data_IF_473876129454
#
_entry.id   IF_473876129454
#
_cell.length_a   1.000
_cell.length_b   1.000
_cell.length_c   1.000
_cell.angle_alpha   90.00
_cell.angle_beta   90.00
_cell.angle_gamma   90.00
#
_symmetry.space_group_name_H-M   'P 1'
#
loop_
_entity.id
_entity.type
_entity.pdbx_description
1 polymer ?
#
# COMPACT_ATOMS: atom_id res chain seq x y z
N UNK A 1 20.77 4.39 24.79
CA UNK A 1 19.51 5.35 24.01
C UNK A 1 18.32 4.55 24.59
N UNK A 2 17.28 5.47 24.55
CA UNK A 2 16.33 4.96 25.20
C UNK A 2 15.32 4.22 24.79
N UNK A 3 14.39 2.85 24.79
CA UNK A 3 13.77 2.16 23.51
C UNK A 3 12.94 2.86 22.57
N UNK A 4 12.50 3.99 23.58
CA UNK A 4 11.20 5.25 22.72
C UNK A 4 12.44 5.68 21.61
N UNK A 5 13.33 6.02 21.92
CA UNK A 5 14.60 7.09 20.89
C UNK A 5 14.82 5.88 19.54
N UNK A 6 14.93 4.63 20.20
CA UNK A 6 15.14 3.43 19.32
C UNK A 6 14.02 3.23 18.28
N UNK A 7 12.85 3.46 18.55
CA UNK A 7 11.68 3.09 18.04
C UNK A 7 11.45 4.05 17.15
N UNK A 8 11.92 5.28 17.55
CA UNK A 8 11.06 6.76 16.80
C UNK A 8 12.37 6.61 15.53
N UNK A 9 13.42 6.42 15.73
CA UNK A 9 14.75 6.15 14.98
C UNK A 9 14.43 5.15 13.53
N UNK A 10 14.14 4.02 14.05
CA UNK A 10 13.62 2.95 13.25
C UNK A 10 12.09 3.39 12.32
N UNK A 11 11.26 3.75 12.94
CA UNK A 11 10.40 4.39 12.07
C UNK A 11 10.25 5.20 11.42
N UNK A 12 11.51 6.66 11.66
CA UNK A 12 12.03 7.21 10.49
C UNK A 12 12.64 6.70 9.46
N UNK A 13 13.83 5.67 9.28
CA UNK A 13 14.71 5.60 9.10
C UNK A 13 13.13 4.63 7.94
N UNK A 14 12.30 3.61 8.34
CA UNK A 14 11.23 3.24 7.49
C UNK A 14 10.62 3.79 6.63
N UNK A 15 10.25 5.04 6.86
CA UNK A 15 9.21 6.22 6.48
C UNK A 15 9.89 6.43 5.20
N UNK A 16 11.47 6.81 5.79
CA UNK A 16 12.27 7.20 4.10
C UNK A 16 12.49 6.20 3.12
N UNK A 17 13.02 5.18 3.64
CA UNK A 17 12.82 3.89 3.05
C UNK A 17 11.66 3.28 2.24
N UNK A 18 10.21 3.50 3.21
CA UNK A 18 8.70 3.45 2.20
C UNK A 18 8.32 4.24 1.47
N UNK A 19 8.77 5.29 1.16
CA UNK A 19 8.51 6.79 0.80
C UNK A 19 9.53 6.92 -0.61
N UNK A 20 11.02 6.44 -0.72
CA UNK A 20 11.13 6.28 -1.95
C UNK A 20 11.08 4.96 -2.30
N UNK A 21 10.76 4.29 -2.01
CA UNK A 21 10.37 2.64 -3.02
C UNK A 21 8.79 3.39 -2.95
N UNK A 22 7.84 4.10 -2.47
CA UNK A 22 6.57 4.32 -2.99
C UNK A 22 6.68 5.30 -4.20
N UNK A 23 7.62 6.17 -4.10
CA UNK A 23 8.00 7.17 -5.50
C UNK A 23 8.20 6.13 -6.45
N UNK A 24 9.55 5.16 -6.12
CA UNK A 24 9.40 4.41 -7.48
C UNK A 24 9.03 3.59 -8.19
N UNK A 25 8.05 2.49 -7.25
CA UNK A 25 7.36 1.65 -7.44
C UNK A 25 5.23 2.14 -8.02
N UNK A 26 5.27 3.37 -7.15
CA UNK A 26 3.50 3.99 -7.35
C UNK A 26 2.53 3.46 -5.96
N UNK A 27 3.44 2.15 -5.45
CA UNK A 27 2.70 1.22 -4.60
C UNK A 27 2.14 1.82 -3.23
N UNK A 28 2.57 2.98 -2.98
CA UNK A 28 1.90 3.80 -1.70
C UNK A 28 2.51 3.28 -0.36
N UNK A 29 3.81 2.36 -0.32
CA UNK A 29 4.71 2.51 0.69
C UNK A 29 4.18 1.11 1.28
N UNK A 30 2.81 0.54 1.10
CA UNK A 30 1.81 0.22 2.42
C UNK A 30 2.96 -1.27 3.20
N UNK A 31 3.77 -2.00 1.89
CA UNK A 31 4.47 -3.08 1.76
C UNK A 31 5.79 -2.99 2.86
N UNK A 32 6.13 -2.15 2.67
CA UNK A 32 7.35 -1.60 3.54
C UNK A 32 6.99 -1.45 5.18
N UNK A 33 5.50 -0.51 5.18
CA UNK A 33 5.00 0.10 6.45
C UNK A 33 4.41 -1.23 7.29
N UNK A 34 3.81 -1.56 7.09
CA UNK A 34 2.89 -3.10 7.73
C UNK A 34 4.10 -3.66 8.24
N UNK A 35 4.73 -4.89 7.41
CA UNK A 35 6.26 -5.41 8.13
C UNK A 35 6.86 -4.66 9.02
N UNK A 36 7.26 -3.64 9.03
CA UNK A 36 7.90 -2.08 10.15
C UNK A 36 6.58 -2.46 11.03
N UNK A 37 5.41 -1.89 11.13
CA UNK A 37 4.58 -2.07 12.12
C UNK A 37 4.61 -3.11 13.12
N UNK A 38 4.43 -4.28 12.19
CA UNK A 38 4.24 -5.42 12.95
C UNK A 38 5.61 -5.63 14.04
N UNK A 39 7.00 -5.32 13.50
CA UNK A 39 8.23 -5.68 14.06
C UNK A 39 8.43 -4.74 15.04
N UNK A 40 7.52 -3.70 15.19
CA UNK A 40 7.27 -2.88 16.61
C UNK A 40 6.44 -3.18 17.20
N UNK A 41 5.64 -4.46 17.32
CA UNK A 41 4.75 -5.29 18.55
C UNK A 41 3.46 -5.02 17.69
N UNK A 42 2.60 -4.33 16.66
CA UNK A 42 1.74 -4.81 16.40
C UNK A 42 0.69 -5.30 15.51
N UNK A 43 -0.37 -5.75 16.21
CA UNK A 43 -1.21 -6.92 14.75
C UNK A 43 -1.39 -6.40 13.39
N UNK A 44 -1.17 -7.85 12.79
CA UNK A 44 -1.99 -7.39 11.20
C UNK A 44 -2.68 -6.18 11.46
N UNK A 45 -3.79 -6.76 11.55
CA UNK A 45 -5.21 -6.13 11.54
C UNK A 45 -4.37 -4.33 11.78
N UNK A 46 -4.18 -4.41 13.09
CA UNK A 46 -3.52 -2.91 13.37
C UNK A 46 -2.65 -2.32 12.29
N UNK A 47 -1.39 -2.80 11.95
CA UNK A 47 -0.30 -2.72 11.17
C UNK A 47 -1.41 -1.90 9.35
N UNK A 48 -2.21 -2.75 8.95
CA UNK A 48 -2.70 -2.63 7.54
C UNK A 48 -3.54 -1.60 8.07
N UNK A 49 -4.67 -1.44 9.30
CA UNK A 49 -5.08 -0.34 9.23
C UNK A 49 -4.54 1.22 9.46
N UNK A 50 -3.55 1.24 10.25
CA UNK A 50 -2.47 2.45 10.35
C UNK A 50 -1.63 2.50 8.77
N UNK A 51 -1.28 1.76 8.13
CA UNK A 51 -0.57 1.90 7.19
C UNK A 51 -1.23 2.72 6.04
N UNK A 52 -2.76 2.63 5.73
CA UNK A 52 -3.39 3.55 5.28
C UNK A 52 -3.54 4.60 5.44
N UNK A 53 -3.71 5.33 6.60
CA UNK A 53 -2.96 6.68 7.79
C UNK A 53 -1.72 7.16 6.55
N UNK A 54 -0.62 6.25 7.06
CA UNK A 54 0.67 6.87 6.92
C UNK A 54 1.09 6.58 4.56
N UNK A 55 -0.03 6.27 4.33
CA UNK A 55 -0.27 6.14 2.78
C UNK A 55 -0.40 7.82 2.53
N UNK A 56 -1.24 8.69 2.96
CA UNK A 56 -2.28 9.48 2.88
C UNK A 56 -1.11 10.62 2.08
N UNK A 57 -0.02 11.12 3.30
CA UNK A 57 1.21 11.91 3.05
C UNK A 57 2.09 11.58 1.75
N UNK A 58 2.15 10.20 1.48
CA UNK A 58 3.05 9.75 0.69
C UNK A 58 2.27 10.08 -0.67
N UNK A 59 0.92 9.61 -0.89
CA UNK A 59 0.15 9.79 -1.95
C UNK A 59 0.25 11.43 -2.15
N UNK A 60 -0.04 12.24 -1.68
CA UNK A 60 0.02 13.54 -1.65
C UNK A 60 1.10 13.86 -2.48
N UNK A 61 2.40 13.60 -1.83
CA UNK A 61 3.62 14.10 -2.67
C UNK A 61 4.02 13.17 -3.76
N UNK A 62 3.14 12.19 -3.94
CA UNK A 62 3.73 10.97 -5.16
C UNK A 62 2.74 11.86 -6.25
N UNK A 63 1.27 12.40 -5.91
CA UNK A 63 0.65 12.92 -7.31
C UNK A 63 1.33 14.31 -7.28
N UNK A 64 2.12 14.85 -6.56
CA UNK A 64 2.93 16.31 -6.78
C UNK A 64 3.92 15.90 -7.71
N UNK A 65 4.78 14.99 -7.64
CA UNK A 65 5.80 14.56 -7.84
C UNK A 65 5.49 14.04 -9.16
N UNK A 66 4.57 13.15 -9.36
CA UNK A 66 3.61 12.91 -10.63
C UNK A 66 3.26 13.77 -11.75
N UNK A 67 2.50 14.90 -11.30
CA UNK A 67 2.14 15.73 -12.22
C UNK A 67 3.00 16.60 -12.29
N UNK A 68 4.19 16.98 -12.07
CA UNK A 68 5.39 18.13 -12.18
C UNK A 68 5.35 17.72 -13.50
N UNK A 69 5.47 16.39 -13.66
CA UNK A 69 6.35 15.56 -15.27
C UNK A 69 5.09 15.14 -16.44
N UNK A 70 4.13 15.86 -15.83
CA UNK A 70 3.17 15.31 -17.00
C UNK A 70 3.14 13.90 -17.06
N UNK A 71 2.89 13.32 -15.96
CA UNK A 71 2.34 11.58 -16.05
C UNK A 71 1.03 11.03 -15.56
N UNK A 72 0.12 11.89 -15.37
CA UNK A 72 -1.18 11.36 -15.22
C UNK A 72 -1.87 11.84 -16.11
N UNK A 73 -2.92 10.72 -15.97
CA UNK A 73 -4.12 10.50 -16.72
C UNK A 73 -5.02 10.72 -16.16
N UNK A 74 -6.32 11.59 -15.94
CA UNK A 74 -6.93 12.21 -15.23
C UNK A 74 -7.98 11.65 -15.00
N UNK A 75 -8.59 11.33 -16.52
CA UNK A 75 -10.12 10.36 -16.75
C UNK A 75 -9.88 9.30 -16.49
N UNK A 76 -8.94 8.16 -16.69
CA UNK A 76 -8.37 6.99 -15.72
C UNK A 76 -8.34 6.88 -14.41
N UNK A 77 -7.91 7.77 -13.52
CA UNK A 77 -7.59 8.22 -12.06
C UNK A 77 -8.93 8.18 -11.79
N UNK A 78 -10.25 9.40 -12.24
CA UNK A 78 -11.08 9.81 -11.53
C UNK A 78 -12.29 8.20 -11.90
N UNK A 79 -12.38 7.67 -13.12
CA UNK A 79 -13.47 6.17 -13.06
C UNK A 79 -12.47 5.41 -11.90
N UNK A 80 -11.17 4.80 -12.00
CA UNK A 80 -10.29 3.93 -10.97
C UNK A 80 -10.74 4.46 -10.06
N UNK A 81 -11.26 6.23 -9.23
CA UNK A 81 -11.38 6.08 -8.18
C UNK A 81 -12.83 6.13 -6.81
N UNK A 82 -13.77 5.81 -8.40
CA UNK A 82 -15.14 5.69 -7.90
C UNK A 82 -14.97 4.33 -7.41
N UNK A 83 -14.72 3.34 -7.97
CA UNK A 83 -14.57 2.08 -8.13
C UNK A 83 -13.65 1.51 -6.41
N UNK A 84 -12.53 2.41 -6.42
CA UNK A 84 -11.45 2.25 -5.24
C UNK A 84 -12.18 2.68 -4.01
N UNK A 85 -13.22 4.00 -4.21
CA UNK A 85 -13.78 3.93 -3.00
C UNK A 85 -14.52 3.25 -2.20
N UNK A 86 -15.66 2.47 -3.27
CA UNK A 86 -16.23 1.48 -3.07
C UNK A 86 -15.87 0.22 -2.21
N UNK A 87 -14.67 -0.24 -3.26
CA UNK A 87 -13.51 -1.54 -2.68
C UNK A 87 -13.23 -1.12 -1.64
N UNK A 88 -12.52 -0.05 -1.01
CA UNK A 88 -11.87 -0.35 0.27
C UNK A 88 -12.84 -0.21 1.44
N UNK A 89 -14.36 0.48 1.48
CA UNK A 89 -15.13 -0.07 2.75
C UNK A 89 -15.85 -1.24 2.41
N UNK A 90 -15.62 -2.37 1.60
CA UNK A 90 -15.38 -3.46 1.70
C UNK A 90 -14.72 -4.21 2.29
N UNK A 91 -13.37 -3.60 1.74
CA UNK A 91 -11.94 -4.33 2.22
C UNK A 91 -11.72 -3.95 3.77
N UNK A 92 -12.42 -3.07 4.00
CA UNK A 92 -11.79 -2.08 5.59
C UNK A 92 -12.98 -2.75 6.99
N UNK A 93 -14.21 -3.54 6.31
CA UNK A 93 -15.35 -4.35 6.60
C UNK A 93 -14.85 -5.33 6.79
N UNK A 94 -14.22 -6.06 5.87
CA UNK A 94 -13.61 -7.33 5.70
C UNK A 94 -12.25 -7.60 7.08
N UNK A 95 -11.58 -6.41 6.88
CA UNK A 95 -10.01 -6.08 7.89
C UNK A 95 -10.73 -6.65 9.43
N UNK A 96 -11.77 -5.93 9.61
CA UNK A 96 -12.06 -6.32 10.94
C UNK A 96 -12.71 -7.64 11.60
N UNK A 97 -13.32 -7.80 10.70
CA UNK A 97 -13.48 -9.68 10.92
C UNK A 97 -13.02 -10.88 10.48
N UNK A 98 -12.32 -10.68 9.40
CA UNK A 98 -11.65 -11.97 9.51
C UNK A 98 -10.21 -11.87 10.53
N UNK A 99 -9.88 -13.30 10.39
CA UNK A 99 -8.62 -14.02 11.70
C UNK A 99 -7.32 -13.48 11.06
N UNK A 100 -6.57 -12.85 12.57
CA UNK A 100 -5.02 -12.66 11.98
C UNK A 100 -4.56 -13.75 11.27
N UNK A 101 -4.77 -14.95 11.07
CA UNK A 101 -4.56 -15.86 9.99
C UNK A 101 -4.41 -15.61 8.69
N UNK A 102 -6.14 -15.59 8.71
CA UNK A 102 -6.52 -14.80 6.88
C UNK A 102 -5.94 -14.11 6.63
N UNK A 103 -5.42 -12.74 7.82
CA UNK A 103 -5.31 -11.77 6.90
C UNK A 103 -3.52 -11.90 6.84
N UNK A 104 -2.83 -12.59 7.38
CA UNK A 104 -1.21 -12.73 7.15
C UNK A 104 -1.17 -13.79 5.72
N UNK A 105 -2.02 -14.94 5.85
CA UNK A 105 -1.92 -15.82 4.90
C UNK A 105 -2.23 -14.89 3.31
N UNK A 106 -3.59 -13.96 3.67
CA UNK A 106 -4.13 -13.32 2.48
C UNK A 106 -2.68 -12.33 1.92
N UNK A 107 -2.17 -11.61 2.96
CA UNK A 107 -0.67 -10.50 2.29
C UNK A 107 0.26 -11.76 1.70
N UNK A 108 0.40 -12.78 2.06
CA UNK A 108 1.07 -13.60 1.28
C UNK A 108 0.84 -14.23 0.17
N UNK A 109 -0.07 -14.57 0.01
CA UNK A 109 -0.79 -14.97 -1.52
C UNK A 109 -1.00 -13.78 -2.41
N UNK A 110 -1.38 -12.14 -1.76
CA UNK A 110 -0.72 -11.14 -2.62
C UNK A 110 0.53 -10.97 -3.14
N UNK A 111 1.60 -11.26 -2.01
CA UNK A 111 2.77 -10.78 -2.68
C UNK A 111 3.52 -11.84 -3.73
N UNK A 112 2.59 -13.33 -3.73
CA UNK A 112 3.35 -14.00 -4.83
C UNK A 112 2.44 -13.98 -5.71
N UNK A 113 1.09 -13.51 -5.85
CA UNK A 113 0.19 -12.77 -7.14
C UNK A 113 1.54 -11.53 -7.68
N UNK A 114 1.57 -11.00 -7.18
CA UNK A 114 2.91 -9.69 -7.88
C UNK A 114 3.97 -10.21 -8.24
N UNK A 115 4.46 -10.95 -7.83
CA UNK A 115 5.96 -11.63 -8.23
C UNK A 115 5.61 -12.47 -9.27
N UNK A 116 4.69 -13.04 -9.47
CA UNK A 116 3.87 -13.78 -10.82
C UNK A 116 3.65 -13.14 -12.03
N UNK A 117 2.98 -11.50 -11.24
CA UNK A 117 2.53 -10.77 -12.40
C UNK A 117 3.98 -10.23 -13.12
N UNK A 118 4.92 -9.58 -12.11
CA UNK A 118 5.97 -9.09 -12.87
C UNK A 118 6.89 -10.12 -13.60
N UNK A 119 6.93 -11.25 -12.79
CA UNK A 119 7.74 -11.78 -14.03
C UNK A 119 6.98 -12.22 -15.21
N UNK A 120 5.74 -12.77 -15.72
CA UNK A 120 4.92 -12.94 -16.99
C UNK A 120 4.88 -11.59 -17.42
N UNK A 121 4.85 -10.39 -16.91
CA UNK A 121 4.53 -9.00 -17.74
C UNK A 121 5.65 -8.10 -17.08
N UNK A 122 6.37 -7.54 -18.49
CA UNK A 122 7.20 -6.80 -18.35
C UNK A 122 6.41 -5.18 -18.59
N UNK A 123 6.12 -4.30 -17.96
CA UNK A 123 5.72 -2.69 -18.73
C UNK A 123 6.44 -1.97 -19.85
N UNK A 124 5.67 -1.49 -20.72
CA UNK A 124 6.20 -1.23 -22.09
C UNK A 124 6.05 0.42 -21.20
N UNK A 125 7.40 1.39 -21.41
CA UNK A 125 7.20 2.49 -21.11
C UNK A 125 6.69 3.71 -21.67
N UNK A 126 5.99 3.11 -22.95
CA UNK A 126 4.92 4.19 -23.98
C UNK A 126 3.86 3.41 -23.91
N UNK A 127 2.68 3.99 -23.84
CA UNK A 127 1.46 3.61 -24.12
C UNK A 127 0.26 4.59 -23.80
N UNK A 128 -0.65 4.81 -24.85
CA UNK A 128 -1.96 5.55 -24.39
C UNK A 128 -2.77 4.85 -24.35
N UNK A 129 -3.35 5.43 -23.12
CA UNK A 129 -5.21 4.01 -22.61
C UNK A 129 -6.03 5.26 -23.73
N UNK A 130 -6.58 4.44 -24.54
CA UNK A 130 -7.85 5.26 -25.02
C UNK A 130 -8.95 4.80 -24.04
N UNK A 131 -9.80 5.72 -23.62
CA UNK A 131 -11.00 5.33 -23.15
C UNK A 131 -12.25 5.13 -23.92
N UNK A 132 -12.50 4.05 -23.87
CA UNK A 132 -13.64 3.40 -24.69
C UNK A 132 -14.79 3.05 -23.06
N UNK A 133 -16.02 3.40 -23.61
CA UNK A 133 -16.86 2.46 -22.87
C UNK A 133 -16.26 1.37 -22.06
N UNK A 134 -16.32 0.09 -22.80
CA UNK A 134 -15.41 -1.30 -22.13
C UNK A 134 -14.46 -1.15 -21.32
N UNK A 135 -13.24 0.03 -21.39
CA UNK A 135 -12.05 0.00 -21.27
C UNK A 135 -12.50 0.94 -19.41
N UNK A 136 -13.37 1.62 -19.73
CA UNK A 136 -14.42 2.60 -18.48
C UNK A 136 -14.75 1.28 -17.57
N UNK A 137 -15.43 0.55 -17.97
CA UNK A 137 -16.32 -0.52 -16.70
C UNK A 137 -15.00 -1.35 -16.16
N UNK A 138 -13.60 -1.42 -17.45
CA UNK A 138 -12.47 -2.36 -16.72
C UNK A 138 -11.72 -1.53 -15.73
N UNK A 139 -11.72 0.00 -16.20
CA UNK A 139 -11.23 0.60 -14.90
C UNK A 139 -11.79 0.84 -13.60
N UNK A 140 -13.09 0.86 -13.45
CA UNK A 140 -14.12 1.25 -12.59
C UNK A 140 -13.81 0.11 -11.74
N UNK A 141 -14.10 -1.50 -12.21
CA UNK A 141 -13.79 -2.77 -11.85
C UNK A 141 -12.32 -3.38 -11.55
N UNK A 142 -11.50 -2.65 -11.73
CA UNK A 142 -9.78 -2.56 -11.10
C UNK A 142 -10.01 -1.72 -10.32
N UNK A 143 -10.16 -0.55 -9.92
CA UNK A 143 -10.71 0.34 -8.62
C UNK A 143 -11.36 -0.25 -7.63
N UNK A 144 -12.37 -1.10 -7.94
CA UNK A 144 -13.01 -1.92 -6.78
C UNK A 144 -12.52 -2.83 -6.27
N UNK A 145 -11.43 -3.44 -7.27
CA UNK A 145 -10.76 -4.55 -6.74
C UNK A 145 -8.95 -4.06 -5.87
N UNK A 146 -8.57 -2.71 -6.41
CA UNK A 146 -7.63 -1.99 -5.73
C UNK A 146 -8.02 -1.71 -4.24
N UNK A 147 -9.36 -0.85 -4.18
CA UNK A 147 -9.83 -0.69 -3.36
C UNK A 147 -9.96 -1.58 -2.14
N UNK A 148 -10.53 -2.88 -2.54
CA UNK A 148 -10.87 -4.07 -1.93
C UNK A 148 -9.61 -4.24 -0.72
N UNK A 149 -8.70 -4.62 -2.05
CA UNK A 149 -7.22 -5.10 -1.39
C UNK A 149 -6.51 -3.95 -0.65
N UNK A 150 -6.56 -2.93 -0.74
CA UNK A 150 -6.06 -1.73 -0.09
C UNK A 150 -7.04 -1.55 1.42
N UNK A 151 -8.03 -1.95 1.24
CA UNK A 151 -8.96 -1.38 2.61
C UNK A 151 -8.45 -3.07 3.58
N UNK A 152 -8.54 -4.42 3.13
CA UNK A 152 -8.41 -5.28 3.67
C UNK A 152 -6.80 -5.49 3.91
N UNK A 153 -5.84 -5.21 3.24
CA UNK A 153 -4.38 -6.06 3.01
C UNK A 153 -3.54 -4.24 3.88
N UNK A 154 -4.27 -3.36 3.60
CA UNK A 154 -3.21 -1.71 3.71
C UNK A 154 -1.91 -1.63 2.97
N UNK A 155 -2.31 -2.17 2.07
CA UNK A 155 -1.06 -1.96 0.54
C UNK A 155 -1.39 -0.82 0.14
N UNK A 156 -2.97 0.16 0.16
CA UNK A 156 -2.49 1.10 -0.44
C UNK A 156 -3.10 0.75 -2.42
N UNK A 157 -3.32 -0.65 -2.81
CA UNK A 157 -3.95 -0.66 -3.99
C UNK A 157 -3.01 -0.96 -4.99
N UNK A 158 -2.03 0.10 -5.03
CA UNK A 158 -1.30 0.78 -6.03
C UNK A 158 -0.47 -1.04 -6.85
N UNK A 159 0.34 -1.55 -5.67
CA UNK A 159 0.57 -3.31 -6.47
C UNK A 159 -0.31 -3.65 -7.32
N UNK A 160 -1.49 -3.17 -7.33
CA UNK A 160 -2.90 -3.80 -8.31
C UNK A 160 -2.85 -3.34 -9.91
N UNK A 161 -2.48 -1.89 -9.46
CA UNK A 161 -3.04 -1.05 -9.61
C UNK A 161 -2.53 -0.59 -11.38
N UNK A 162 -1.03 -0.82 -11.17
CA UNK A 162 0.03 -0.51 -12.42
C UNK A 162 -0.26 -1.29 -12.91
N UNK A 163 -0.10 -2.68 -12.76
CA UNK A 163 -0.42 -3.87 -13.43
C UNK A 163 -1.36 -4.09 -14.10
N UNK A 164 -2.47 -3.30 -13.67
CA UNK A 164 -3.64 -3.36 -14.83
C UNK A 164 -4.02 -2.40 -15.13
N UNK A 165 -3.39 -1.50 -14.59
CA UNK A 165 -3.69 0.23 -15.99
C UNK A 165 -2.39 -0.46 -16.63
N UNK A 166 -1.63 -1.26 -16.78
CA UNK A 166 -0.77 -1.54 -18.21
C UNK A 166 -1.01 -2.56 -19.28
N UNK A 167 -1.59 -3.51 -18.03
CA UNK A 167 -2.40 -4.30 -19.41
C UNK A 167 -3.47 -3.37 -20.00
N UNK A 168 -3.88 -2.83 -19.98
CA UNK A 168 -5.16 -1.91 -20.48
C UNK A 168 -4.45 -0.95 -21.88
N UNK A 169 -2.93 -0.49 -21.60
CA UNK A 169 -2.18 -0.26 -22.35
C UNK A 169 -1.64 1.10 -22.02
N UNK A 170 -1.84 1.32 -20.99
CA UNK A 170 -1.13 2.68 -20.10
C UNK A 170 0.57 2.46 -19.87
N UNK A 171 1.04 3.65 -20.55
CA UNK A 171 2.32 3.11 -19.59
C UNK A 171 2.78 3.35 -18.54
N UNK A 172 4.00 2.66 -18.32
CA UNK A 172 4.35 2.35 -16.89
C UNK A 172 4.19 3.52 -16.14
N UNK A 173 4.84 4.89 -16.06
CA UNK A 173 5.33 5.67 -15.67
C UNK A 173 3.78 6.90 -15.15
N UNK A 174 2.91 6.80 -16.48
CA UNK A 174 1.12 7.12 -16.49
C UNK A 174 0.55 5.83 -15.65
N UNK A 175 0.81 5.08 -15.67
CA UNK A 175 0.18 4.10 -14.23
C UNK A 175 0.46 4.15 -12.89
N UNK A 176 1.40 4.66 -12.75
CA UNK A 176 2.71 5.05 -11.17
C UNK A 176 1.20 6.41 -10.76
N UNK A 177 1.64 7.36 -11.23
CA UNK A 177 0.97 8.23 -11.40
C UNK A 177 -1.03 8.21 -11.15
N UNK A 178 -1.38 7.42 -11.88
CA UNK A 178 -2.39 7.41 -11.85
C UNK A 178 -3.02 7.01 -10.68
N UNK A 179 -2.38 5.75 -10.27
CA UNK A 179 -2.29 5.02 -8.92
C UNK A 179 -2.22 5.10 -7.73
N UNK A 180 -1.06 6.75 -7.36
CA UNK A 180 -1.03 8.17 -6.37
C UNK A 180 -2.63 8.61 -6.32
N UNK A 181 -2.84 9.26 -7.32
CA UNK A 181 -4.16 9.72 -7.76
C UNK A 181 -5.39 8.77 -7.05
N UNK A 182 -5.17 7.47 -7.21
CA UNK A 182 -6.49 6.76 -7.04
C UNK A 182 -6.38 6.22 -5.41
N UNK A 183 -5.38 6.29 -4.78
CA UNK A 183 -5.01 5.55 -3.96
C UNK A 183 -5.18 7.02 -2.70
N UNK A 184 -4.95 7.98 -2.94
CA UNK A 184 -5.20 9.05 -2.00
C UNK A 184 -6.80 9.25 -1.50
N UNK A 185 -7.73 9.17 -2.21
CA UNK A 185 -9.33 8.91 -1.40
C UNK A 185 -9.46 7.39 -0.50
N UNK A 186 -8.29 6.75 -1.09
CA UNK A 186 -8.86 5.57 -1.06
C UNK A 186 -8.59 5.02 0.26
N UNK A 187 -7.10 5.91 0.47
CA UNK A 187 -6.27 5.62 1.54
C UNK A 187 -7.06 6.28 2.84
N UNK A 188 -7.45 8.41 2.64
CA UNK A 188 -8.39 8.76 3.93
C UNK A 188 -9.53 8.29 4.05
N UNK A 189 -10.52 7.17 3.10
CA UNK A 189 -11.64 6.47 3.14
C UNK A 189 -11.79 5.64 4.36
N UNK A 190 -10.65 4.90 3.58
CA UNK A 190 -10.02 3.75 4.65
C UNK A 190 -9.81 4.28 6.33
N UNK A 191 -8.74 5.24 5.85
CA UNK A 191 -8.20 5.41 7.60
C UNK A 191 -9.32 5.96 8.57
N UNK A 192 -10.38 6.91 7.56
CA UNK A 192 -11.22 6.86 8.59
C UNK A 192 -12.36 6.29 9.39
N UNK A 193 -12.53 5.14 8.05
CA UNK A 193 -13.53 3.92 8.87
C UNK A 193 -12.45 3.08 9.91
N UNK A 194 -11.20 2.97 9.81
CA UNK A 194 -10.35 1.57 10.82
C UNK A 194 -10.02 3.21 11.59
N UNK A 195 -10.41 4.25 11.46
CA UNK A 195 -9.90 4.85 12.77
C UNK A 195 -11.15 4.75 13.64
N UNK A 196 -12.70 5.15 13.10
CA UNK A 196 -13.52 4.94 13.69
C UNK A 196 -13.96 3.50 15.07
N UNK A 197 -13.32 2.86 13.83
CA UNK A 197 -12.67 1.13 14.50
C UNK A 197 -12.33 1.38 15.72
N UNK A 198 -10.93 1.94 15.78
CA UNK A 198 -10.05 2.05 17.21
C UNK A 198 -9.09 1.43 16.86
N UNK A 199 -8.54 1.00 15.47
CA UNK A 199 -7.95 0.11 14.75
C UNK A 199 -6.71 0.83 14.59
N UNK A 200 -6.76 2.31 14.39
CA UNK A 200 -5.70 3.06 13.39
C UNK A 200 -4.65 3.32 14.98
N UNK A 201 -3.24 3.14 15.11
CA UNK A 201 -2.63 3.76 16.06
C UNK A 201 -1.40 4.58 15.09
N UNK A 202 -2.12 6.38 15.32
CA UNK A 202 -1.54 7.66 15.12
C UNK A 202 -0.81 7.54 15.01
N UNK A 203 0.61 7.86 16.35
CA UNK A 203 1.55 8.13 16.65
C UNK A 203 2.64 7.31 15.43
N UNK A 204 2.95 6.25 15.44
CA UNK A 204 3.52 5.36 14.04
C UNK A 204 3.39 6.13 13.18
N UNK A 205 1.70 5.75 12.91
CA UNK A 205 1.80 6.05 11.45
C UNK A 205 1.87 7.46 10.96
N UNK A 206 1.87 8.24 11.80
CA UNK A 206 2.26 10.18 11.35
C UNK A 206 3.47 10.20 11.33
N UNK A 207 4.94 9.55 11.82
CA UNK A 207 6.04 9.24 11.88
C UNK A 207 6.51 8.75 10.59
N UNK A 208 5.93 7.69 10.22
CA UNK A 208 6.51 6.95 8.94
C UNK A 208 5.85 7.70 8.02
N UNK A 209 4.37 8.48 7.52
CA UNK A 209 3.97 9.24 6.86
C UNK A 209 4.41 10.42 6.79
N UNK A 210 4.71 11.40 7.37
CA UNK A 210 5.77 12.51 7.17
C UNK A 210 7.06 12.29 6.87
N UNK A 211 7.40 11.48 7.02
CA UNK A 211 9.11 10.82 6.81
C UNK A 211 9.41 10.66 5.32
N UNK A 212 8.23 9.77 5.29
CA UNK A 212 8.20 9.03 3.63
C UNK A 212 7.85 10.54 2.92
N UNK A 213 6.92 11.86 2.96
CA UNK A 213 7.45 12.41 1.90
C UNK A 213 8.09 13.28 1.42
N UNK A 214 9.25 13.03 2.10
CA UNK A 214 10.18 13.96 1.67
C UNK A 214 11.09 12.78 0.73
N UNK A 215 11.20 11.60 0.99
CA UNK A 215 11.74 10.83 0.31
C UNK A 215 10.68 9.75 -1.21
N UNK A 216 9.31 10.02 -0.99
CA UNK A 216 8.71 10.04 -2.71
C UNK A 216 9.40 10.98 -4.00
N UNK A 217 9.82 11.91 -3.22
CA UNK A 217 9.90 12.76 -4.44
C UNK A 217 11.44 12.59 -5.89
N UNK A 218 12.34 12.15 -4.25
CA UNK A 218 13.50 10.67 -4.91
C UNK A 218 13.12 9.77 -5.71
N UNK A 219 12.28 9.13 -4.71
CA UNK A 219 11.76 7.59 -5.42
C UNK A 219 11.32 7.83 -7.29
N UNK A 220 10.40 8.62 -7.02
CA UNK A 220 9.89 9.27 -8.05
C UNK A 220 10.80 9.69 -9.29
N UNK A 221 11.73 10.11 -9.12
CA UNK A 221 12.83 11.18 -9.67
C UNK A 221 13.53 9.57 -10.31
N UNK A 222 13.78 8.68 -9.84
CA UNK A 222 14.40 7.59 -10.06
C UNK A 222 13.20 6.59 -10.96
N UNK A 223 12.56 6.88 -10.63
CA UNK A 223 11.81 6.05 -11.30
C UNK A 223 11.41 6.66 -13.17
N UNK A 224 11.88 7.44 -13.24
CA UNK A 224 12.09 8.51 -14.24
C UNK A 224 13.26 8.22 -15.44
N UNK A 225 14.74 7.90 -14.83
CA UNK A 225 15.82 7.64 -15.29
C UNK A 225 16.22 6.20 -15.29
N UNK A 226 15.51 5.39 -13.86
CA UNK A 226 15.70 3.75 -14.29
C UNK A 226 15.35 3.15 -15.75
N UNK A 227 15.78 1.99 -16.32
CA UNK A 227 15.23 1.72 -17.15
C UNK A 227 14.05 0.29 -16.49
N UNK A 228 13.07 0.05 -17.81
CA UNK A 228 11.90 -1.03 -17.16
C UNK A 228 12.44 -1.78 -16.69
N UNK A 229 13.65 -2.62 -17.21
CA UNK A 229 14.05 -4.14 -16.90
C UNK A 229 14.80 -4.18 -15.38
N UNK A 230 15.74 -2.97 -15.14
CA UNK A 230 16.55 -2.99 -13.72
C UNK A 230 15.26 -2.21 -12.68
N UNK A 231 14.07 -1.51 -13.24
CA UNK A 231 13.26 -1.38 -12.08
C UNK A 231 12.17 -2.25 -12.00
N UNK A 232 12.03 -3.73 -12.89
CA UNK A 232 11.27 -5.02 -12.55
C UNK A 232 12.12 -6.02 -12.06
N UNK A 233 13.38 -5.72 -12.25
CA UNK A 233 14.06 -6.59 -10.88
C UNK A 233 14.31 -5.94 -9.68
N UNK A 234 14.20 -4.91 -9.16
CA UNK A 234 14.34 -4.14 -8.12
C UNK A 234 13.34 -4.61 -7.47
N UNK A 235 11.79 -4.41 -7.93
CA UNK A 235 10.55 -4.86 -7.63
C UNK A 235 10.45 -6.27 -6.92
N UNK A 236 11.04 -7.06 -8.05
CA UNK A 236 10.38 -8.48 -7.72
C UNK A 236 12.30 -8.81 -6.47
N UNK A 237 12.84 -8.20 -6.53
CA UNK A 237 13.95 -8.62 -5.63
C UNK A 237 13.31 -7.87 -4.15
N UNK A 238 12.65 -6.51 -3.83
CA UNK A 238 11.72 -6.20 -2.95
C UNK A 238 10.84 -7.30 -2.53
N UNK A 239 10.03 -7.66 -3.44
CA UNK A 239 8.64 -8.63 -2.91
C UNK A 239 9.42 -10.16 -2.76
N UNK A 240 10.51 -10.59 -3.57
CA UNK A 240 11.02 -11.79 -2.65
C UNK A 240 11.82 -12.31 -1.46
N UNK A 241 12.26 -10.57 -1.01
CA UNK A 241 12.33 -10.55 0.66
C UNK A 241 11.32 -10.35 1.45
N UNK A 242 10.14 -9.60 0.97
CA UNK A 242 9.38 -9.45 2.10
C UNK A 242 8.11 -10.89 2.08
N UNK A 243 8.40 -11.39 0.66
CA UNK A 243 7.54 -13.20 0.81
C UNK A 243 8.37 -13.77 1.77
N UNK A 244 9.28 -14.32 1.88
CA UNK A 244 10.48 -15.07 2.85
C UNK A 244 10.06 -14.28 4.22
N UNK A 245 9.75 -12.84 4.28
CA UNK A 245 9.56 -12.47 6.03
C UNK A 245 8.13 -12.80 6.56
N UNK A 246 7.16 -12.50 5.30
CA UNK A 246 5.93 -12.91 5.62
C UNK A 246 5.83 -14.23 5.92
N UNK A 247 6.13 -15.33 4.93
CA UNK A 247 5.73 -16.57 5.24
C UNK A 247 6.55 -16.93 6.87
N UNK A 248 7.49 -16.30 7.75
CA UNK A 248 8.55 -16.35 8.16
C UNK A 248 7.28 -16.14 9.57
N UNK A 249 6.94 -15.30 9.51
CA UNK A 249 5.66 -14.38 10.31
C UNK A 249 4.54 -15.49 10.50
N UNK A 250 4.21 -15.63 9.43
CA UNK A 250 3.00 -16.38 9.36
C UNK A 250 2.92 -17.25 9.55
N UNK A 251 4.24 -18.39 9.61
CA UNK A 251 4.19 -19.48 10.54
C UNK A 251 4.29 -19.73 12.11
N UNK A 252 4.74 -18.25 12.22
CA UNK A 252 5.44 -17.96 13.77
C UNK A 252 3.76 -17.95 14.66
N UNK A 253 2.51 -18.49 14.23
CA UNK A 253 1.36 -17.96 14.91
C UNK A 253 0.93 -19.23 14.89
N UNK A 254 0.97 -19.27 16.14
CA UNK A 254 -0.19 -20.90 16.68
C UNK A 254 -1.29 -20.65 16.50
N UNK A 255 -1.86 -22.30 15.83
CA UNK A 255 -2.99 -21.94 15.47
C UNK A 255 -4.16 -21.76 16.53
N UNK A 256 -4.24 -21.46 17.37
CA UNK A 256 -4.97 -21.05 18.64
C UNK A 256 -6.06 -20.15 18.14
N UNK A 257 -7.42 -20.56 17.83
CA UNK A 257 -8.47 -19.85 17.49
C UNK A 257 -8.55 -18.16 18.35
N UNK A 258 -9.09 -17.28 17.64
CA UNK A 258 -9.73 -16.27 18.28
C UNK A 258 -9.88 -16.58 19.65
N UNK A 259 -9.07 -15.46 20.26
CA UNK A 259 -9.14 -15.21 22.06
C UNK A 259 -9.94 -14.15 22.21
N UNK A 260 -11.18 -13.61 22.19
CA UNK A 260 -11.73 -12.61 22.58
C UNK A 260 -11.37 -11.69 24.01
N UNK A 261 -10.61 -12.27 24.68
CA UNK A 261 -10.22 -11.98 25.64
C UNK A 261 -8.70 -10.78 26.22
N UNK A 262 -8.05 -11.02 24.85
CA UNK A 262 -6.94 -9.54 24.19
C UNK A 262 -7.65 -8.47 23.91
N UNK A 263 -8.91 -8.98 23.62
CA UNK A 263 -9.70 -7.00 23.11
C UNK A 263 -9.68 -6.13 24.25
N UNK A 264 -9.59 -7.07 25.44
CA UNK A 264 -10.15 -6.11 26.39
C UNK A 264 -9.54 -5.53 27.37
N UNK A 265 -7.70 -5.69 26.96
CA UNK A 265 -6.55 -5.45 27.95
C UNK A 265 -5.76 -4.65 27.16
N UNK A 266 -5.99 -3.91 26.21
CA UNK A 266 -5.21 -3.04 25.03
C UNK A 266 -5.83 -1.27 25.94
N UNK A 267 -6.65 -1.18 26.41
CA UNK A 267 -7.47 -0.02 26.88
C UNK A 267 -6.32 0.58 28.47
N UNK A 268 -5.81 -0.22 28.63
CA UNK A 268 -5.51 0.19 30.42
C UNK A 268 -3.71 -0.11 30.28
N UNK A 269 -2.98 0.38 29.79
CA UNK A 269 -1.83 0.48 29.27
C UNK A 269 -1.84 2.30 29.56
N UNK A 270 -2.29 2.66 30.75
CA UNK A 270 -1.99 4.13 30.94
C UNK A 270 -0.47 4.73 30.92
N UNK A 271 -0.28 6.02 30.33
CA UNK A 271 0.74 6.80 30.59
C UNK A 271 1.03 6.72 32.36
N UNK A 272 2.13 6.44 32.58
CA UNK A 272 2.79 6.71 33.70
C UNK A 272 4.23 7.45 33.35
#
# INVERSE_FOLDING_TARGET
MSQRLRDVVLLVAVGLFAGSLSGLFGIGGGTVIIPALMAVGYSQREASASSLLAIVPTCISGVISYASVGRIAWIPALLMTVGMLIGVQVGTWMLARLSEVVLRWGFVAFIVTLIVIQVVYVPAREGILTVTFAVGIALFLLGCLCGFLAGLLGIGGGGVAIPGLTLLGMSDLGARGVSMVVMLPGALSGTVTNYRRGLVRLGPALIVGCTAVCAVPFGAWCATILSPRVDALLFGAWFAVLLVRSIIVARKVPRTGFDPATFRSGGERSIH
#
